data_IF_669196040450
#
_entry.id   IF_669196040450
#
_cell.length_a   1.000
_cell.length_b   1.000
_cell.length_c   1.000
_cell.angle_alpha   90.00
_cell.angle_beta   90.00
_cell.angle_gamma   90.00
#
_symmetry.space_group_name_H-M   'P 1'
#
loop_
_entity.id
_entity.type
_entity.pdbx_description
1 polymer ?
#
# COMPACT_ATOMS: atom_id res chain seq x y z
N UNK A 1 11.67 17.88 27.19
CA UNK A 1 11.40 18.66 25.86
C UNK A 1 12.04 19.36 24.78
N UNK A 2 13.46 20.42 24.89
CA UNK A 2 13.73 20.56 23.70
C UNK A 2 14.05 19.56 23.08
N UNK A 3 15.29 18.42 23.66
CA UNK A 3 15.30 16.96 23.27
C UNK A 3 14.45 16.21 22.15
N UNK A 4 13.26 16.21 22.79
CA UNK A 4 11.85 15.63 22.32
C UNK A 4 11.33 16.38 20.99
N UNK A 5 11.61 17.79 20.97
CA UNK A 5 11.50 18.52 19.57
C UNK A 5 12.13 18.38 18.80
N UNK A 6 13.68 18.17 19.15
CA UNK A 6 14.21 18.15 17.79
C UNK A 6 14.45 16.64 17.37
N UNK A 7 13.90 15.81 18.16
CA UNK A 7 13.80 13.97 17.41
C UNK A 7 12.68 14.40 16.76
N UNK A 8 11.68 15.16 16.87
CA UNK A 8 10.03 14.89 16.08
C UNK A 8 9.81 15.92 15.11
N UNK A 9 11.06 17.48 15.28
CA UNK A 9 10.93 18.30 13.50
C UNK A 9 12.09 17.11 12.48
N UNK A 10 13.12 16.28 13.54
CA UNK A 10 13.75 15.49 12.62
C UNK A 10 13.34 14.54 12.06
N UNK A 11 11.83 13.69 12.71
CA UNK A 11 11.27 12.66 11.96
C UNK A 11 10.15 12.76 11.03
N UNK A 12 9.86 14.38 11.46
CA UNK A 12 8.74 14.63 10.55
C UNK A 12 9.73 15.42 9.12
N UNK A 13 10.81 15.54 9.24
CA UNK A 13 11.84 15.97 7.82
C UNK A 13 12.15 14.85 7.66
N UNK A 14 12.26 13.39 7.92
CA UNK A 14 12.08 12.45 7.40
C UNK A 14 11.26 11.51 6.77
N UNK A 15 9.57 11.52 7.30
CA UNK A 15 9.09 11.70 6.45
C UNK A 15 8.49 12.09 5.41
N UNK A 16 9.23 13.49 5.35
CA UNK A 16 8.54 14.37 4.33
C UNK A 16 9.60 13.77 3.12
N UNK A 17 10.96 13.98 3.36
CA UNK A 17 11.90 13.04 2.45
C UNK A 17 11.47 12.19 1.81
N UNK A 18 10.64 10.53 2.80
CA UNK A 18 10.27 9.59 2.29
C UNK A 18 9.47 9.66 1.03
N UNK A 19 7.90 10.71 1.76
CA UNK A 19 7.26 10.90 1.11
C UNK A 19 6.97 11.50 -0.65
N UNK A 20 7.85 12.64 -0.01
CA UNK A 20 8.63 12.95 -1.73
C UNK A 20 9.74 12.49 -2.51
N UNK A 21 9.79 11.53 -2.30
CA UNK A 21 10.46 10.93 -3.14
C UNK A 21 10.25 9.96 -4.35
N UNK A 22 11.68 9.78 -5.25
CA UNK A 22 10.86 9.43 -6.24
C UNK A 22 9.99 7.91 -6.18
N UNK A 23 11.26 7.09 -5.34
CA UNK A 23 10.46 5.76 -4.64
C UNK A 23 9.10 6.16 -4.50
N UNK A 24 8.69 6.85 -3.55
CA UNK A 24 7.07 6.79 -3.24
C UNK A 24 6.21 7.28 -4.85
N UNK A 25 6.72 8.13 -5.29
CA UNK A 25 5.92 7.79 -7.07
C UNK A 25 5.75 6.47 -7.22
N UNK A 26 7.00 6.25 -7.41
CA UNK A 26 6.64 5.14 -8.56
C UNK A 26 5.83 4.21 -7.73
N UNK A 27 5.91 3.87 -6.72
CA UNK A 27 5.36 3.12 -5.63
C UNK A 27 3.14 3.45 -5.97
N UNK A 28 3.51 4.81 -5.84
CA UNK A 28 1.94 5.29 -6.22
C UNK A 28 1.09 4.79 -7.12
N UNK A 29 2.43 4.83 -8.18
CA UNK A 29 2.04 4.79 -10.12
C UNK A 29 1.94 3.12 -10.29
N UNK A 30 2.79 2.76 -9.44
CA UNK A 30 2.56 0.79 -9.64
C UNK A 30 1.05 0.27 -8.68
N UNK A 31 1.09 0.96 -7.50
CA UNK A 31 -0.53 0.84 -6.84
C UNK A 31 -1.61 1.04 -7.81
N UNK A 32 -1.48 1.99 -8.72
CA UNK A 32 -2.82 2.58 -9.80
C UNK A 32 -2.58 1.56 -10.80
N UNK A 33 -1.93 0.71 -11.25
CA UNK A 33 -1.63 -0.33 -12.23
C UNK A 33 -1.90 -1.54 -11.88
N UNK A 34 -1.78 -1.56 -10.43
CA UNK A 34 -2.24 -3.12 -9.55
C UNK A 34 -3.30 -3.10 -9.46
N UNK A 35 -4.22 -1.88 -9.45
CA UNK A 35 -5.70 -1.77 -9.02
C UNK A 35 -6.08 -2.44 -10.83
N UNK A 36 -5.92 -2.23 -11.71
CA UNK A 36 -6.42 -2.42 -13.04
C UNK A 36 -5.87 -4.12 -13.17
N UNK A 37 -4.46 -4.05 -12.69
CA UNK A 37 -4.42 -5.87 -12.89
C UNK A 37 -5.42 -6.74 -12.47
N UNK A 38 -5.73 -6.35 -11.18
CA UNK A 38 -6.51 -6.89 -10.25
C UNK A 38 -7.72 -7.20 -10.87
N UNK A 39 -8.77 -5.83 -11.41
CA UNK A 39 -9.77 -5.98 -12.21
C UNK A 39 -9.60 -7.20 -13.67
N UNK A 40 -8.75 -6.86 -14.26
CA UNK A 40 -8.83 -7.66 -15.30
C UNK A 40 -8.38 -9.46 -15.48
N UNK A 41 -7.37 -9.60 -14.12
CA UNK A 41 -7.34 -10.90 -13.62
C UNK A 41 -8.63 -11.44 -13.39
N UNK A 42 -9.67 -11.04 -12.39
CA UNK A 42 -10.47 -10.95 -11.87
C UNK A 42 -11.46 -11.36 -12.63
N UNK A 43 -12.10 -10.46 -13.84
CA UNK A 43 -12.40 -10.65 -15.06
C UNK A 43 -12.15 -11.81 -15.67
N UNK A 44 -10.88 -12.31 -16.18
CA UNK A 44 -10.91 -13.42 -17.02
C UNK A 44 -10.95 -14.49 -16.24
N UNK A 45 -10.70 -14.75 -14.42
CA UNK A 45 -11.33 -15.50 -14.22
C UNK A 45 -12.61 -15.88 -13.67
N UNK A 46 -13.20 -14.88 -13.91
CA UNK A 46 -15.11 -15.22 -14.11
C UNK A 46 -15.07 -15.33 -15.15
N UNK A 47 -14.60 -16.12 -15.92
CA UNK A 47 -14.93 -16.81 -17.30
C UNK A 47 -15.18 -18.82 -17.15
N UNK A 48 -14.37 -18.73 -15.90
CA UNK A 48 -14.21 -20.12 -15.55
C UNK A 48 -14.44 -20.73 -14.07
N UNK A 49 -14.70 -19.25 -13.34
CA UNK A 49 -14.41 -19.66 -11.71
C UNK A 49 -15.58 -18.82 -11.54
N UNK A 50 -16.80 -19.44 -10.37
CA UNK A 50 -17.40 -18.53 -9.65
C UNK A 50 -16.59 -17.24 -8.98
N UNK A 51 -17.23 -16.35 -9.32
CA UNK A 51 -17.40 -14.51 -9.25
C UNK A 51 -16.32 -14.18 -8.12
N UNK A 52 -16.96 -14.72 -6.49
CA UNK A 52 -15.84 -14.48 -5.29
C UNK A 52 -14.38 -15.65 -5.35
N UNK A 53 -14.36 -16.34 -6.21
CA UNK A 53 -12.80 -17.72 -6.42
C UNK A 53 -12.20 -16.27 -7.44
N UNK A 54 -12.88 -16.00 -8.63
CA UNK A 54 -12.30 -15.23 -9.38
C UNK A 54 -11.93 -13.81 -8.42
N UNK A 55 -12.27 -13.69 -7.98
CA UNK A 55 -11.87 -12.23 -7.33
C UNK A 55 -10.49 -12.43 -6.47
N UNK A 56 -10.95 -13.52 -5.84
CA UNK A 56 -9.68 -13.95 -4.92
C UNK A 56 -8.42 -13.74 -6.22
N UNK A 57 -8.79 -14.87 -6.84
CA UNK A 57 -7.15 -15.01 -7.53
C UNK A 57 -6.58 -13.99 -8.91
N UNK A 58 -8.03 -13.11 -8.70
CA UNK A 58 -7.34 -11.56 -9.31
C UNK A 58 -6.46 -10.86 -8.07
N UNK A 59 -7.12 -10.89 -7.19
CA UNK A 59 -6.51 -9.88 -6.31
C UNK A 59 -5.06 -10.53 -6.08
N UNK A 60 -4.87 -12.14 -5.94
CA UNK A 60 -3.58 -12.84 -5.61
C UNK A 60 -2.29 -12.80 -6.94
N UNK A 61 -3.33 -12.88 -7.83
CA UNK A 61 -2.08 -11.92 -9.37
C UNK A 61 -2.01 -10.65 -9.14
N UNK A 62 -2.75 -9.41 -9.28
CA UNK A 62 -2.33 -8.71 -8.65
C UNK A 62 -0.97 -8.32 -8.02
N UNK A 63 -1.28 -8.73 -6.71
CA UNK A 63 -0.58 -8.29 -5.84
C UNK A 63 1.08 -9.18 -5.91
N UNK A 64 0.94 -10.44 -6.72
CA UNK A 64 2.68 -10.69 -7.57
C UNK A 64 2.81 -9.64 -8.37
N UNK A 65 1.98 -9.48 -9.04
CA UNK A 65 2.82 -8.27 -10.42
C UNK A 65 2.87 -7.04 -9.81
N UNK A 66 2.58 -6.37 -8.51
CA UNK A 66 3.04 -5.65 -7.92
C UNK A 66 3.64 -5.55 -7.19
N UNK A 67 4.68 -6.88 -6.34
CA UNK A 67 5.39 -7.16 -5.93
C UNK A 67 6.51 -7.07 -6.67
N UNK A 68 6.41 -7.65 -7.85
CA UNK A 68 7.68 -7.59 -8.81
C UNK A 68 7.65 -6.43 -9.54
N UNK A 69 6.64 -5.53 -9.29
CA UNK A 69 7.17 -3.86 -10.26
C UNK A 69 7.88 -3.42 -9.18
N UNK A 70 7.20 -3.29 -7.97
CA UNK A 70 8.16 -2.24 -6.65
C UNK A 70 9.58 -3.15 -6.58
N UNK A 71 9.77 -4.38 -6.47
CA UNK A 71 10.79 -5.08 -6.25
C UNK A 71 11.96 -4.71 -7.44
N UNK A 72 11.68 -4.52 -8.45
CA UNK A 72 12.33 -3.76 -9.53
C UNK A 72 12.42 -2.40 -9.80
N UNK A 73 11.40 -1.86 -9.90
CA UNK A 73 11.13 -0.34 -10.71
C UNK A 73 11.38 0.57 -8.94
N UNK A 74 10.32 0.24 -8.12
CA UNK A 74 10.36 0.98 -6.82
C UNK A 74 11.38 0.92 -5.68
N UNK A 75 11.97 -0.39 -5.47
CA UNK A 75 13.24 -0.30 -4.59
C UNK A 75 14.51 -1.17 -4.78
N UNK A 76 14.68 -1.59 -6.09
CA UNK A 76 15.81 -1.57 -7.09
C UNK A 76 16.05 -3.40 -5.95
N UNK A 77 15.26 -4.35 -5.71
CA UNK A 77 15.72 -5.42 -4.42
C UNK A 77 15.77 -6.76 -5.78
N UNK A 78 15.93 -7.61 -5.14
CA UNK A 78 16.07 -9.29 -5.43
C UNK A 78 14.66 -9.27 -5.05
N UNK A 79 14.35 -10.06 -5.95
CA UNK A 79 12.67 -11.31 -5.88
C UNK A 79 13.10 -12.42 -4.85
N UNK A 80 12.79 -12.25 -3.80
CA UNK A 80 12.78 -13.39 -2.42
C UNK A 80 11.48 -13.72 -1.90
N UNK A 81 11.40 -15.11 -1.94
CA UNK A 81 9.87 -15.32 -1.22
C UNK A 81 9.53 -15.18 0.12
N UNK A 82 10.60 -14.43 0.80
CA UNK A 82 10.53 -13.62 1.78
C UNK A 82 10.44 -12.32 2.43
N UNK A 83 10.77 -12.18 1.41
CA UNK A 83 10.08 -10.42 0.92
C UNK A 83 8.85 -10.02 0.37
N UNK A 84 8.33 -11.61 -0.32
CA UNK A 84 7.04 -10.88 -0.98
C UNK A 84 6.21 -11.16 0.23
N UNK A 85 6.56 -12.44 1.27
CA UNK A 85 5.36 -12.44 2.32
C UNK A 85 5.47 -10.75 3.18
N UNK A 86 6.74 -10.35 3.50
CA UNK A 86 6.50 -9.57 4.07
C UNK A 86 6.31 -8.27 3.58
N UNK A 87 5.78 -8.05 2.03
CA UNK A 87 5.31 -7.19 1.03
C UNK A 87 3.83 -7.39 1.23
N UNK A 88 3.34 -8.72 1.58
CA UNK A 88 1.72 -8.46 1.15
C UNK A 88 1.18 -8.75 3.04
N UNK A 89 2.36 -8.56 4.00
CA UNK A 89 1.99 -8.20 5.47
C UNK A 89 2.00 -6.59 5.76
N UNK A 90 2.73 -6.17 4.63
CA UNK A 90 2.40 -4.49 4.91
C UNK A 90 1.19 -4.07 4.27
N UNK A 91 0.53 -4.54 4.01
CA UNK A 91 -1.06 -4.36 3.64
C UNK A 91 -1.91 -4.44 4.46
N UNK A 92 -1.39 -5.20 5.78
CA UNK A 92 -2.41 -5.23 6.60
C UNK A 92 -2.84 -3.96 7.57
N UNK A 93 -1.18 -3.02 8.22
CA UNK A 93 -1.72 -2.16 8.77
C UNK A 93 -2.45 -0.89 7.61
N UNK A 94 -2.29 -0.97 7.09
CA UNK A 94 -3.38 -0.17 5.74
C UNK A 94 -4.55 -0.35 5.65
N UNK A 95 -4.79 -1.44 5.75
CA UNK A 95 -6.01 -1.82 5.64
C UNK A 95 -6.63 -1.40 7.25
N UNK A 96 -6.66 -1.74 8.60
CA UNK A 96 -6.78 -1.94 9.49
C UNK A 96 -6.83 -0.25 9.57
N UNK A 97 -6.39 1.15 9.01
CA UNK A 97 -6.51 2.37 9.64
C UNK A 97 -6.68 2.68 8.46
N UNK A 98 -7.45 2.44 7.44
CA UNK A 98 -8.24 2.64 5.72
C UNK A 98 -9.66 2.31 6.92
N UNK A 99 -9.91 1.08 7.47
CA UNK A 99 -11.03 0.84 8.18
C UNK A 99 -11.67 2.09 9.02
N UNK A 100 -10.38 2.03 9.81
CA UNK A 100 -11.04 2.88 10.87
C UNK A 100 -11.10 4.11 10.23
N UNK A 101 -10.57 5.10 9.32
CA UNK A 101 -10.54 6.52 8.91
C UNK A 101 -12.09 6.30 8.24
N UNK A 102 -12.36 5.25 7.12
CA UNK A 102 -14.03 5.10 6.56
C UNK A 102 -14.93 5.51 7.78
N UNK A 103 -14.65 4.35 8.96
CA UNK A 103 -15.68 4.48 10.36
C UNK A 103 -16.12 5.81 10.77
N UNK A 104 -14.52 6.58 11.06
CA UNK A 104 -15.21 7.79 11.74
C UNK A 104 -15.50 9.01 10.74
N UNK A 105 -14.97 8.79 9.61
CA UNK A 105 -15.63 9.81 8.58
C UNK A 105 -17.09 9.67 7.98
N UNK A 106 -17.41 8.45 8.20
CA UNK A 106 -18.45 8.15 7.77
C UNK A 106 -20.10 7.59 8.48
N UNK A 107 -19.59 7.15 9.33
CA UNK A 107 -20.35 6.43 10.53
C UNK A 107 -20.30 7.70 11.27
N UNK A 108 -19.43 8.28 12.01
CA UNK A 108 -19.41 9.10 13.07
C UNK A 108 -19.62 10.70 12.64
N UNK A 109 -18.59 11.29 12.02
CA UNK A 109 -18.82 12.66 10.91
C UNK A 109 -20.24 12.82 10.19
N UNK A 110 -20.31 11.77 9.42
CA UNK A 110 -22.12 11.38 8.66
C UNK A 110 -21.27 12.17 6.94
N UNK A 111 -20.36 12.51 6.93
CA UNK A 111 -19.72 12.76 5.78
C UNK A 111 -20.26 11.37 4.23
N UNK A 112 -20.24 12.11 3.13
CA UNK A 112 -19.97 11.53 2.09
C UNK A 112 -18.93 10.29 2.05
N UNK A 113 -19.56 8.52 1.56
CA UNK A 113 -18.73 7.79 1.27
C UNK A 113 -17.71 8.18 0.52
N UNK A 114 -18.01 8.92 -0.25
CA UNK A 114 -16.32 8.85 -1.73
C UNK A 114 -15.31 9.92 -0.69
N UNK A 115 -15.88 10.55 0.17
CA UNK A 115 -14.98 11.42 1.20
C UNK A 115 -14.25 10.55 2.06
N UNK A 116 -14.77 9.58 2.40
CA UNK A 116 -14.61 8.70 3.50
C UNK A 116 -13.86 7.76 3.00
N UNK A 117 -13.69 7.46 1.66
CA UNK A 117 -12.80 6.33 1.07
C UNK A 117 -11.73 7.12 0.30
N UNK A 118 -11.55 8.29 -0.19
CA UNK A 118 -10.62 9.32 -0.64
C UNK A 118 -9.39 9.42 0.35
N UNK A 119 -10.24 9.79 1.77
CA UNK A 119 -8.99 10.32 3.25
C UNK A 119 -8.95 9.34 3.41
N UNK A 120 -8.91 8.01 3.14
CA UNK A 120 -9.02 6.39 3.89
C UNK A 120 -7.29 6.11 2.55
N UNK A 121 -8.21 6.55 1.72
CA UNK A 121 -6.75 6.14 0.79
C UNK A 121 -5.11 7.15 1.00
N UNK A 122 -5.69 8.04 0.85
CA UNK A 122 -5.04 9.15 1.22
C UNK A 122 -4.05 8.96 2.43
N UNK A 123 -4.13 8.36 3.73
CA UNK A 123 -3.65 8.43 4.43
C UNK A 123 -3.20 6.77 4.73
N UNK A 124 -3.54 5.95 4.03
CA UNK A 124 -3.38 4.40 3.54
C UNK A 124 -2.34 4.11 2.87
N UNK A 125 -1.87 4.95 1.74
CA UNK A 125 -1.13 4.68 0.76
C UNK A 125 0.30 4.85 1.32
N UNK A 126 0.74 6.51 2.14
CA UNK A 126 1.95 6.43 2.64
C UNK A 126 2.23 5.65 4.18
N UNK A 127 1.20 5.15 4.40
CA UNK A 127 1.79 4.16 5.41
C UNK A 127 2.11 2.73 5.06
N UNK A 128 1.36 2.10 4.10
CA UNK A 128 1.82 0.87 3.39
C UNK A 128 3.32 1.13 2.44
N UNK A 129 3.46 2.44 2.20
CA UNK A 129 4.92 2.41 1.66
C UNK A 129 5.86 2.71 2.44
N UNK A 130 5.55 3.38 4.02
CA UNK A 130 6.49 3.40 4.41
C UNK A 130 6.77 1.68 5.38
N UNK A 131 5.88 1.09 5.54
CA UNK A 131 5.76 -0.23 5.76
C UNK A 131 6.60 -1.22 5.08
N UNK A 132 6.46 -1.22 3.76
CA UNK A 132 7.36 -1.94 2.83
C UNK A 132 8.87 -1.31 2.75
N UNK A 133 8.97 0.00 2.70
CA UNK A 133 10.18 0.20 2.88
C UNK A 133 11.41 0.09 4.06
N UNK A 134 10.72 0.00 5.03
CA UNK A 134 11.47 -0.43 6.27
C UNK A 134 11.36 -1.64 6.89
N UNK A 135 10.01 -2.53 6.32
CA UNK A 135 9.76 -3.69 6.66
C UNK A 135 10.04 -4.91 5.50
N UNK A 136 9.35 -5.07 4.11
CA UNK A 136 9.66 -5.59 3.36
C UNK A 136 11.02 -5.84 2.85
N UNK A 137 11.81 -4.10 2.35
CA UNK A 137 12.80 -4.28 1.27
C UNK A 137 13.77 -3.28 2.40
N UNK A 138 13.57 -3.74 3.42
CA UNK A 138 14.78 -3.05 4.39
C UNK A 138 16.31 -4.23 3.98
N UNK A 139 17.38 -3.23 3.43
CA UNK A 139 18.56 -3.39 2.89
C UNK A 139 19.16 -3.79 4.77
N UNK A 140 19.16 -5.54 4.59
CA UNK A 140 20.18 -6.07 5.84
C UNK A 140 21.88 -5.55 5.11
N UNK A 141 22.07 -4.63 6.06
CA UNK A 141 23.31 -3.97 6.09
C UNK A 141 24.13 -4.69 6.67
#
# INVERSE_FOLDING_TARGET
MKKEIISMESLIKKIKEVLFSKQFIMFVFIGVINTFNGVIFSYIYSSFLNENIAFIFGYISGLVISYILNSYVTFKEKLEFNKFIKFAVSYIPNFIIQNIVVFIVFNIMGLHKLIAYGLAAVIGVPITFVFMKFFAFKKNI
#
